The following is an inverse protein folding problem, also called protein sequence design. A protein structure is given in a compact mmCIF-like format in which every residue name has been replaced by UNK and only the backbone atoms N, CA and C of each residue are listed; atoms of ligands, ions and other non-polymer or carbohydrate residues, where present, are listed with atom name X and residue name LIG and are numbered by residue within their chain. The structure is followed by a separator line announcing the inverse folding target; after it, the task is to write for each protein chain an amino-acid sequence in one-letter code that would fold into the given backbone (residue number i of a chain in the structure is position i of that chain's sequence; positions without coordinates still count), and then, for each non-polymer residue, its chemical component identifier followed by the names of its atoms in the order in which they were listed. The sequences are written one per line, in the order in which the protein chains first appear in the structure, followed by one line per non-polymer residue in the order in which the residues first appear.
data_IF_893484359746
#
_entry.id   IF_893484359746
#
_cell.length_a   1.000
_cell.length_b   1.000
_cell.length_c   1.000
_cell.angle_alpha   90.00
_cell.angle_beta   90.00
_cell.angle_gamma   90.00
#
_symmetry.space_group_name_H-M   'P 1'
#
loop_
_entity.id
_entity.type
_entity.pdbx_description
1 polymer ?
#
# COMPACT_ATOMS: atom_id res chain seq x y z
N UNK A 1 -10.42 -0.30 -5.25
CA UNK A 1 -9.91 0.03 -6.18
C UNK A 1 -8.59 -1.15 -5.33
N UNK A 2 -8.16 -1.78 -6.72
CA UNK A 2 -6.84 -2.73 -6.65
C UNK A 2 -6.23 -2.45 -6.58
N UNK A 3 -4.67 -2.22 -6.07
CA UNK A 3 -3.72 -2.08 -7.06
C UNK A 3 -2.36 -2.94 -6.91
N UNK A 4 -1.80 -3.30 -8.28
CA UNK A 4 -1.48 -4.78 -8.47
C UNK A 4 -0.43 -3.86 -9.79
N UNK A 5 0.38 -3.13 -9.66
CA UNK A 5 0.99 -2.47 -10.84
C UNK A 5 2.56 -2.35 -10.83
N UNK A 6 3.58 -1.98 -11.43
CA UNK A 6 4.80 -1.46 -10.85
C UNK A 6 4.60 -0.87 -9.69
N UNK A 7 5.74 -1.62 -8.66
CA UNK A 7 5.94 -1.20 -7.56
C UNK A 7 6.67 0.64 -7.35
N UNK A 8 7.01 0.69 -8.17
CA UNK A 8 8.33 2.28 -8.06
C UNK A 8 7.16 2.97 -8.25
N UNK A 9 6.29 2.91 -8.67
CA UNK A 9 4.76 4.02 -8.85
C UNK A 9 3.74 3.88 -7.78
N UNK A 10 4.02 2.87 -6.80
CA UNK A 10 2.39 3.06 -5.92
C UNK A 10 2.19 3.62 -5.21
N UNK A 11 3.31 4.67 -4.60
CA UNK A 11 2.98 5.43 -3.76
C UNK A 11 2.04 6.92 -4.91
N UNK A 12 2.40 6.85 -6.07
CA UNK A 12 2.00 7.68 -6.93
C UNK A 12 -0.01 7.16 -7.03
N UNK A 13 0.14 5.92 -7.29
CA UNK A 13 -1.36 4.90 -7.14
C UNK A 13 -2.13 5.45 -6.04
N UNK A 14 -1.47 5.43 -4.64
CA UNK A 14 -2.03 5.21 -3.90
C UNK A 14 -2.80 6.51 -3.73
N UNK A 15 -1.81 7.71 -3.96
CA UNK A 15 -2.07 9.56 -3.94
C UNK A 15 -3.53 9.70 -4.68
N UNK A 16 -3.14 9.21 -6.12
CA UNK A 16 -4.48 8.72 -6.96
C UNK A 16 -5.50 8.31 -6.79
N UNK A 17 -5.59 7.21 -5.72
CA UNK A 17 -6.82 6.31 -5.53
C UNK A 17 -7.20 7.27 -4.35
N UNK A 18 -6.68 7.79 -3.66
CA UNK A 18 -7.82 8.30 -2.20
C UNK A 18 -8.02 10.10 -2.95
N UNK A 19 -7.92 10.04 -4.01
CA UNK A 19 -8.67 11.57 -4.61
C UNK A 19 -9.89 10.77 -5.34
N UNK A 20 -9.72 9.57 -5.87
CA UNK A 20 -11.09 9.49 -6.69
C UNK A 20 -11.87 8.55 -5.44
N UNK A 21 -11.54 8.02 -4.78
CA UNK A 21 -11.89 7.50 -3.55
C UNK A 21 -13.34 7.96 -3.00
N UNK A 22 -14.06 7.27 -2.70
CA UNK A 22 -15.33 8.27 -1.66
C UNK A 22 -14.76 7.42 -0.60
N UNK A 23 -15.76 8.12 0.73
CA UNK A 23 -15.46 7.75 2.00
C UNK A 23 -16.16 6.22 2.03
N UNK A 24 -15.41 5.19 2.58
CA UNK A 24 -16.28 4.15 2.83
C UNK A 24 -16.01 3.13 1.66
N UNK A 25 -15.35 3.81 1.36
CA UNK A 25 -14.02 2.80 0.08
C UNK A 25 -13.32 1.86 0.55
N UNK A 26 -12.83 1.04 -0.53
CA UNK A 26 -11.83 0.11 -0.08
C UNK A 26 -10.87 0.48 -0.79
N UNK A 27 -9.11 0.09 -0.77
CA UNK A 27 -7.95 -0.14 -1.41
C UNK A 27 -7.59 -0.97 -0.58
N UNK A 28 -7.19 -1.64 -1.95
CA UNK A 28 -6.20 -3.02 -1.91
C UNK A 28 -5.17 -3.02 -2.53
N UNK A 29 -3.99 -3.29 -2.25
CA UNK A 29 -2.17 -2.97 -2.38
C UNK A 29 -1.68 -4.53 -2.33
N UNK A 30 -1.40 -5.13 -3.17
CA UNK A 30 -1.08 -6.46 -3.58
C UNK A 30 0.47 -6.12 -3.35
N UNK A 31 1.21 -7.06 -2.63
CA UNK A 31 2.58 -7.48 -2.94
C UNK A 31 2.91 -6.56 -1.79
N UNK A 32 3.14 -5.65 -0.82
CA UNK A 32 3.31 -4.98 -0.13
C UNK A 32 4.70 -5.39 1.01
N UNK A 33 4.71 -6.80 1.10
CA UNK A 33 5.77 -7.57 1.73
C UNK A 33 7.06 -7.93 0.58
N UNK A 34 6.43 -8.17 -0.94
CA UNK A 34 7.40 -8.34 -1.82
C UNK A 34 8.22 -9.20 -1.18
N UNK A 35 8.09 -10.49 -0.60
CA UNK A 35 8.89 -11.61 -0.17
C UNK A 35 9.79 -11.15 1.09
N UNK A 36 8.80 -10.47 1.95
CA UNK A 36 9.92 -10.08 2.96
C UNK A 36 10.94 -8.38 2.72
N UNK A 37 11.11 -8.59 1.49
CA UNK A 37 12.00 -7.68 1.27
C UNK A 37 12.13 -6.17 2.17
N UNK A 38 10.99 -6.19 2.08
CA UNK A 38 10.06 -4.72 3.02
C UNK A 38 11.01 -4.65 4.64
N UNK A 39 11.27 -5.67 5.08
CA UNK A 39 11.78 -5.38 5.97
C UNK A 39 12.65 -5.13 6.24
N UNK A 40 13.48 -5.23 5.28
CA UNK A 40 15.13 -5.01 5.27
C UNK A 40 15.47 -4.32 3.60
N UNK A 41 14.95 -3.19 3.11
CA UNK A 41 14.83 -3.00 2.08
C UNK A 41 15.98 -2.79 1.10
N UNK A 42 16.63 -3.77 0.34
CA UNK A 42 17.68 -3.19 -0.44
C UNK A 42 17.54 -2.69 -1.82
N UNK A 43 16.18 -2.75 -2.41
CA UNK A 43 15.95 -2.81 -3.78
C UNK A 43 15.16 -1.37 -3.94
N UNK A 44 15.15 -0.67 -4.64
CA UNK A 44 14.46 0.98 -4.93
C UNK A 44 12.82 0.27 -4.59
N UNK A 45 12.23 -1.24 -4.98
CA UNK A 45 10.97 -1.25 -5.16
C UNK A 45 10.76 -1.94 -3.87
N UNK A 46 11.24 -1.88 -2.63
CA UNK A 46 11.37 -2.65 -1.77
C UNK A 46 11.10 -1.43 -0.91
N UNK A 47 12.42 -0.38 -1.03
CA UNK A 47 12.18 1.26 -0.22
C UNK A 47 11.18 1.39 -1.00
N UNK A 48 10.18 1.76 -1.99
CA UNK A 48 9.36 1.92 -1.89
C UNK A 48 7.93 2.19 -1.55
N UNK A 49 7.65 0.80 -1.19
CA UNK A 49 6.76 -0.10 -0.86
C UNK A 49 6.73 0.29 0.84
N UNK A 50 8.29 0.06 1.51
CA UNK A 50 7.76 0.77 2.59
C UNK A 50 7.97 1.73 3.42
N UNK A 51 8.29 2.94 2.15
CA UNK A 51 7.58 4.39 2.11
C UNK A 51 6.41 4.06 2.15
N UNK A 52 5.62 3.64 1.27
CA UNK A 52 4.09 4.00 1.19
C UNK A 52 3.49 3.34 2.66
N UNK A 53 4.00 2.07 3.00
CA UNK A 53 3.44 1.70 4.21
C UNK A 53 3.36 2.72 5.18
N UNK A 54 4.24 3.34 5.55
CA UNK A 54 4.70 4.22 6.02
C UNK A 54 3.66 5.72 5.97
N UNK A 55 3.56 5.67 4.66
CA UNK A 55 2.35 6.98 4.45
C UNK A 55 1.03 6.84 4.46
N UNK A 56 0.49 5.32 4.53
CA UNK A 56 -0.54 4.94 4.51
C UNK A 56 -1.02 4.79 6.43
N UNK A 57 -0.12 4.41 6.89
CA UNK A 57 -0.33 4.42 8.70
C UNK A 57 -0.21 5.57 9.32
N UNK A 58 0.64 6.42 8.42
CA UNK A 58 0.52 7.98 9.28
C UNK A 58 -1.21 8.90 8.17
N UNK A 59 -2.03 8.28 7.66
CA UNK A 59 -2.61 8.88 6.71
C UNK A 59 -4.42 8.81 7.84
N UNK A 60 -4.91 9.55 8.33
CA UNK A 60 -5.77 9.51 9.45
C UNK A 60 -6.79 9.23 8.36
N UNK A 61 -7.09 9.68 7.43
CA UNK A 61 -8.48 9.19 6.47
C UNK A 61 -8.81 7.62 5.75
N UNK A 62 -7.96 6.97 6.84
CA UNK A 62 -7.72 5.39 6.44
C UNK A 62 -7.65 4.77 7.99
N UNK A 63 -8.31 3.38 7.80
CA UNK A 63 -7.93 2.31 8.87
C UNK A 63 -7.38 0.98 7.97
N UNK A 64 -6.18 0.78 8.31
CA UNK A 64 -5.33 0.05 7.24
C UNK A 64 -5.16 -1.79 8.36
N UNK A 65 -5.16 -2.58 7.64
CA UNK A 65 -4.58 -4.20 7.74
C UNK A 65 -3.59 -4.55 6.81
N UNK A 66 -2.64 -5.21 7.56
CA UNK A 66 -1.61 -5.76 6.58
C UNK A 66 -1.75 -7.65 6.77
N UNK A 67 -2.07 -7.65 5.08
CA UNK A 67 -2.47 -9.61 5.67
C UNK A 67 -1.41 -10.32 5.01
N UNK A 68 -0.68 -11.15 5.59
CA UNK A 68 0.86 -12.17 5.53
C UNK A 68 0.22 -13.04 4.61
N UNK A 69 -0.66 -12.70 3.29
CA UNK A 69 -0.93 -13.98 2.13
C UNK A 69 -0.08 -13.69 1.14
N UNK A 70 1.03 -14.01 0.95
CA UNK A 70 1.86 -14.37 -0.43
C UNK A 70 2.66 -13.77 -0.13
N UNK A 71 2.87 -12.03 -0.82
CA UNK A 71 3.99 -11.11 -0.64
C UNK A 71 3.27 -10.09 0.44
N UNK A 72 1.95 -10.14 0.82
CA UNK A 72 1.18 -9.16 1.72
C UNK A 72 0.22 -8.43 0.56
N UNK A 73 -0.87 -8.42 1.84
CA UNK A 73 -2.50 -7.76 0.86
C UNK A 73 -2.09 -7.17 2.01
N UNK A 74 -2.26 -5.55 1.46
CA UNK A 74 -3.01 -4.15 2.45
C UNK A 74 -4.08 -4.06 2.57
N UNK A 75 -5.04 -3.82 3.39
CA UNK A 75 -6.40 -2.93 3.01
C UNK A 75 -6.85 -2.18 3.84
N UNK A 76 -6.52 -0.91 3.23
CA UNK A 76 -7.19 0.68 3.27
C UNK A 76 -8.45 0.65 3.67
N UNK A 77 -9.32 0.80 4.44
CA UNK A 77 -10.33 1.10 4.37
C UNK A 77 -10.53 2.52 5.10
N UNK A 78 -11.11 3.37 3.91
CA UNK A 78 -11.60 4.87 4.08
C UNK A 78 -12.60 5.23 4.88
N UNK A 79 -12.37 6.00 5.79
CA UNK A 79 -13.29 6.44 6.92
C UNK A 79 -14.64 7.18 5.99
#
# INVERSE_FOLDING_TARGET
IFIDADKINYIEYYKKSMHLIKSKGVIVLDNMLWGGSVLNPKEEQAKTLKKLATIINEDDRNVNTLIPVRDGLMICYIK
#
